data_IF_391974199528
#
_entry.id   IF_391974199528
#
_cell.length_a   1.000
_cell.length_b   1.000
_cell.length_c   1.000
_cell.angle_alpha   90.00
_cell.angle_beta   90.00
_cell.angle_gamma   90.00
#
_symmetry.space_group_name_H-M   'P 1'
#
loop_
_entity.id
_entity.type
_entity.pdbx_description
1 polymer ?
#
# COMPACT_ATOMS: atom_id res chain seq x y z
N UNK A 1 -5.19 -3.65 -21.70
CA UNK A 1 -5.73 -4.43 -22.97
C UNK A 1 -5.57 -5.97 -23.66
N UNK A 2 -4.13 -6.11 -23.48
CA UNK A 2 -3.98 -7.20 -24.72
C UNK A 2 -4.36 -8.80 -23.85
N UNK A 3 -4.63 -8.71 -22.67
CA UNK A 3 -5.41 -9.80 -21.83
C UNK A 3 -6.52 -9.95 -21.89
N UNK A 4 -7.52 -8.66 -22.05
CA UNK A 4 -9.02 -8.85 -22.32
C UNK A 4 -9.08 -9.16 -23.83
N UNK A 5 -8.45 -8.60 -24.85
CA UNK A 5 -8.63 -9.47 -25.99
C UNK A 5 -8.69 -10.59 -25.93
N UNK A 6 -7.60 -11.53 -25.82
CA UNK A 6 -6.97 -12.82 -25.70
C UNK A 6 -8.25 -13.67 -25.02
N UNK A 7 -9.12 -13.28 -23.96
CA UNK A 7 -10.35 -13.58 -23.52
C UNK A 7 -11.50 -13.27 -24.54
N UNK A 8 -12.02 -12.34 -25.03
CA UNK A 8 -12.71 -12.12 -26.24
C UNK A 8 -12.30 -13.20 -27.07
N UNK A 9 -11.73 -13.17 -28.26
CA UNK A 9 -11.47 -14.11 -28.92
C UNK A 9 -11.14 -15.72 -28.30
N UNK A 10 -10.55 -16.02 -27.52
CA UNK A 10 -11.32 -17.45 -26.69
C UNK A 10 -12.49 -17.82 -26.85
N UNK A 11 -13.37 -16.79 -25.66
CA UNK A 11 -14.50 -16.95 -24.98
C UNK A 11 -15.71 -16.65 -25.91
N UNK A 12 -15.27 -15.38 -26.61
CA UNK A 12 -16.38 -14.55 -27.41
C UNK A 12 -17.09 -13.63 -26.51
N UNK A 13 -16.70 -13.66 -25.19
CA UNK A 13 -17.90 -12.82 -23.95
C UNK A 13 -17.31 -11.28 -24.07
N UNK A 14 -18.34 -10.23 -24.29
CA UNK A 14 -18.37 -8.63 -24.09
C UNK A 14 -17.73 -8.81 -22.53
N UNK A 15 -16.18 -7.60 -22.38
CA UNK A 15 -15.42 -7.53 -21.26
C UNK A 15 -15.60 -5.93 -20.88
N UNK A 16 -15.36 -5.38 -19.77
CA UNK A 16 -14.91 -4.42 -19.41
C UNK A 16 -13.50 -4.26 -18.68
N UNK A 17 -12.27 -3.62 -18.95
CA UNK A 17 -11.17 -3.25 -18.33
C UNK A 17 -10.76 -1.94 -18.27
N UNK A 18 -10.41 -1.37 -17.36
CA UNK A 18 -10.04 -0.09 -16.85
C UNK A 18 -8.57 -0.35 -15.88
N UNK A 19 -7.67 0.65 -16.73
CA UNK A 19 -6.22 0.87 -15.97
C UNK A 19 -5.92 2.12 -14.90
N UNK A 20 -5.89 1.42 -13.16
CA UNK A 20 -6.06 2.60 -12.38
C UNK A 20 -4.94 3.73 -12.20
N UNK A 21 -3.26 3.08 -12.77
CA UNK A 21 -2.44 3.58 -13.38
C UNK A 21 -2.05 4.80 -11.77
N UNK A 22 -1.68 6.14 -11.95
CA UNK A 22 -1.67 6.54 -10.82
C UNK A 22 -2.57 6.78 -9.53
N UNK A 23 -3.78 6.51 -9.90
CA UNK A 23 -4.70 6.79 -8.81
C UNK A 23 -4.71 5.87 -7.60
N UNK A 24 -4.17 5.10 -8.10
CA UNK A 24 -3.97 3.67 -6.36
C UNK A 24 -2.97 4.14 -5.96
N UNK A 25 -1.97 4.86 -6.09
CA UNK A 25 -1.03 5.70 -5.11
C UNK A 25 -1.23 6.88 -5.00
N UNK A 26 -2.56 7.66 -5.18
CA UNK A 26 -2.54 9.06 -5.01
C UNK A 26 -4.52 9.21 -4.21
N UNK A 27 -4.59 8.09 -3.90
CA UNK A 27 -6.38 7.57 -3.64
C UNK A 27 -6.08 7.95 -2.05
N UNK A 28 -5.72 8.87 -1.08
CA UNK A 28 -5.74 9.44 0.12
C UNK A 28 -7.11 9.82 0.21
N UNK A 29 -8.13 10.16 -0.09
CA UNK A 29 -9.78 10.20 0.02
C UNK A 29 -10.16 8.72 0.42
N UNK A 30 -9.49 7.17 0.34
CA UNK A 30 -10.18 5.75 0.63
C UNK A 30 -8.51 5.39 1.12
N UNK A 31 -7.49 5.83 1.65
CA UNK A 31 -6.74 5.08 2.21
C UNK A 31 -6.64 4.54 3.59
N UNK A 32 -6.31 3.56 3.37
CA UNK A 32 -5.99 2.72 5.09
C UNK A 32 -5.59 3.25 6.16
N UNK A 33 -6.66 3.24 7.16
CA UNK A 33 -6.58 3.51 8.24
C UNK A 33 -5.04 3.52 8.93
N UNK A 34 -4.97 2.02 8.75
CA UNK A 34 -3.56 1.58 9.40
C UNK A 34 -2.62 2.01 8.47
N UNK A 35 -2.19 2.60 7.68
CA UNK A 35 -1.21 3.05 6.83
C UNK A 35 -1.16 4.07 7.00
N UNK A 36 -2.27 4.93 7.13
CA UNK A 36 -2.37 6.67 7.81
C UNK A 36 -1.09 6.63 9.41
N UNK A 37 -1.61 6.04 9.87
CA UNK A 37 -1.13 5.68 11.29
C UNK A 37 0.44 5.02 11.54
N UNK A 38 0.57 4.17 10.69
CA UNK A 38 1.93 3.50 10.93
C UNK A 38 3.12 4.54 10.01
N UNK A 39 2.34 5.05 9.11
CA UNK A 39 2.81 6.22 8.07
C UNK A 39 3.66 7.40 9.51
N UNK A 40 2.67 8.06 10.18
CA UNK A 40 3.05 8.91 11.48
C UNK A 40 3.70 8.28 12.47
N UNK A 41 3.35 7.30 12.59
CA UNK A 41 4.16 6.53 13.85
C UNK A 41 5.68 6.48 13.00
N UNK A 42 6.15 5.63 12.62
CA UNK A 42 7.58 5.46 11.78
C UNK A 42 7.91 7.16 11.71
N UNK A 43 7.32 8.19 11.04
CA UNK A 43 7.80 9.73 11.06
C UNK A 43 8.28 10.45 12.34
N UNK A 44 7.54 9.87 13.45
CA UNK A 44 7.47 10.43 14.79
C UNK A 44 8.70 9.33 15.75
N UNK A 45 8.88 8.26 15.42
CA UNK A 45 9.65 7.56 15.71
C UNK A 45 10.95 7.55 15.07
N UNK A 46 11.00 7.99 13.75
CA UNK A 46 12.92 8.81 13.62
C UNK A 46 13.14 9.92 14.05
N UNK A 47 12.21 10.82 14.05
CA UNK A 47 12.69 12.08 15.17
C UNK A 47 12.80 11.65 16.28
N UNK A 48 12.68 10.71 16.96
CA UNK A 48 12.82 10.99 18.70
C UNK A 48 14.38 9.85 18.34
N UNK A 49 14.68 8.84 17.81
CA UNK A 49 15.77 8.45 17.69
C UNK A 49 17.03 9.38 16.79
N UNK A 50 16.45 9.79 16.32
CA UNK A 50 17.54 10.95 15.53
C UNK A 50 17.98 12.21 16.58
N UNK A 51 17.14 12.66 17.43
CA UNK A 51 17.38 13.51 18.88
C UNK A 51 17.92 12.01 19.85
N UNK A 52 17.81 11.41 20.17
CA UNK A 52 18.65 10.31 21.06
C UNK A 52 19.63 9.90 20.48
N UNK A 53 20.57 10.91 19.72
CA UNK A 53 22.05 10.40 18.88
C UNK A 53 22.25 9.28 17.84
N UNK A 54 20.71 8.50 18.00
CA UNK A 54 21.10 7.33 16.91
C UNK A 54 21.14 7.42 15.25
N UNK A 55 22.18 7.03 14.46
CA UNK A 55 22.53 7.73 13.05
C UNK A 55 22.42 5.57 12.61
N UNK A 56 22.33 6.05 11.07
CA UNK A 56 22.35 5.11 10.03
C UNK A 56 21.50 3.76 10.79
N UNK A 57 20.12 4.43 11.02
CA UNK A 57 19.03 3.08 11.38
C UNK A 57 17.92 3.57 10.63
N UNK A 58 17.17 2.16 10.13
CA UNK A 58 15.49 2.74 9.71
C UNK A 58 14.67 2.10 10.14
N UNK A 59 13.40 2.65 10.77
CA UNK A 59 12.46 2.72 11.83
C UNK A 59 11.66 1.31 10.91
N UNK A 60 11.36 0.30 11.39
CA UNK A 60 10.45 -0.51 11.21
C UNK A 60 9.47 -0.85 11.81
N UNK A 61 8.50 -1.74 11.02
CA UNK A 61 6.89 -1.99 11.91
C UNK A 61 6.96 -3.14 11.77
N UNK A 62 6.72 -3.57 13.31
CA UNK A 62 7.10 -4.99 13.99
C UNK A 62 5.41 -5.43 14.46
N UNK A 63 5.17 -6.60 13.51
CA UNK A 63 3.57 -7.36 13.54
C UNK A 63 3.54 -7.69 14.73
N UNK A 64 2.76 -7.07 15.27
CA UNK A 64 2.38 -7.79 16.82
C UNK A 64 1.76 -9.60 16.95
N UNK A 65 1.29 -9.93 17.92
CA UNK A 65 0.79 -10.91 17.59
C UNK A 65 -0.92 -11.12 18.00
N UNK A 66 -1.34 -10.25 17.00
CA UNK A 66 -2.41 -10.36 17.15
C UNK A 66 -3.69 -10.99 16.33
N UNK A 67 -5.31 -10.52 16.09
CA UNK A 67 -5.81 -11.15 15.30
C UNK A 67 -5.28 -11.37 13.74
N UNK A 68 -5.42 -12.66 13.19
CA UNK A 68 -5.01 -13.05 12.06
C UNK A 68 -6.19 -12.21 11.47
N UNK A 69 -5.78 -11.67 10.35
CA UNK A 69 -6.47 -11.07 9.40
C UNK A 69 -6.52 -12.43 7.89
N UNK A 70 -7.36 -12.49 7.33
CA UNK A 70 -7.44 -13.94 6.27
C UNK A 70 -8.52 -13.71 5.08
#
# INVERSE_FOLDING_TARGET
>A
PTLAAMIKDELGYKYHWALADYLQRSARHIASATDVEQAYAVGKAAVEFALAGKTSIMVSIERKKTRKYG
#
